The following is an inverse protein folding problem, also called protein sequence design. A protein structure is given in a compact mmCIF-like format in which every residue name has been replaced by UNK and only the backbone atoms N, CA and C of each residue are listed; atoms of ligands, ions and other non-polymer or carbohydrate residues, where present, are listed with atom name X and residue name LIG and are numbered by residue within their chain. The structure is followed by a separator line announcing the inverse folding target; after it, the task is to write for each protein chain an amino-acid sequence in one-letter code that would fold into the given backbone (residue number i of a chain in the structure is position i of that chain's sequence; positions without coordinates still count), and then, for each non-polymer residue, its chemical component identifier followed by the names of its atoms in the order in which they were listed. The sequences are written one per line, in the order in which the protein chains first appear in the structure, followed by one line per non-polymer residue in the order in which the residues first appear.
data_IF_288713422390
#
_entry.id   IF_288713422390
#
_cell.length_a   1.000
_cell.length_b   1.000
_cell.length_c   1.000
_cell.angle_alpha   90.00
_cell.angle_beta   90.00
_cell.angle_gamma   90.00
#
_symmetry.space_group_name_H-M   'P 1'
#
loop_
_entity.id
_entity.type
_entity.pdbx_description
1 polymer ?
#
# COMPACT_ATOMS: atom_id res chain seq x y z
N UNK A 1 -13.54 5.84 -73.86
CA UNK A 1 -12.14 5.47 -71.93
C UNK A 1 -12.26 6.04 -71.23
N UNK A 2 -13.62 5.21 -70.31
CA UNK A 2 -13.92 5.92 -68.86
C UNK A 2 -12.62 5.75 -67.33
N UNK A 3 -12.58 7.36 -67.10
CA UNK A 3 -11.68 7.12 -66.11
C UNK A 3 -12.55 6.82 -64.70
N UNK A 4 -12.14 5.76 -64.12
CA UNK A 4 -13.07 5.14 -62.39
C UNK A 4 -12.19 5.61 -61.84
N UNK A 5 -12.06 6.62 -61.23
CA UNK A 5 -11.97 7.22 -59.45
C UNK A 5 -11.19 6.40 -58.48
N UNK A 6 -10.45 6.45 -57.56
CA UNK A 6 -9.74 5.98 -56.66
C UNK A 6 -10.09 5.86 -55.40
N UNK A 7 -11.87 5.89 -55.26
CA UNK A 7 -12.72 5.89 -54.25
C UNK A 7 -12.99 4.22 -53.68
N UNK A 8 -12.35 3.04 -54.40
CA UNK A 8 -12.89 1.54 -54.24
C UNK A 8 -11.90 1.00 -53.10
N UNK A 9 -10.50 2.09 -52.93
CA UNK A 9 -8.76 1.26 -51.96
C UNK A 9 -9.64 1.34 -50.27
N UNK A 10 -10.28 1.85 -50.40
CA UNK A 10 -10.80 2.52 -48.80
C UNK A 10 -12.08 1.19 -48.16
N UNK A 11 -12.83 0.73 -48.90
CA UNK A 11 -13.72 -0.53 -48.18
C UNK A 11 -13.38 -1.56 -47.63
N UNK A 12 -12.50 -1.85 -48.19
CA UNK A 12 -12.15 -3.54 -47.99
C UNK A 12 -11.42 -3.46 -46.70
N UNK A 13 -10.49 -2.40 -46.27
CA UNK A 13 -9.99 -2.93 -45.24
C UNK A 13 -11.34 -2.73 -43.66
N UNK A 14 -11.99 -2.17 -44.02
CA UNK A 14 -13.15 -2.78 -43.05
C UNK A 14 -14.07 -3.68 -43.23
N UNK A 15 -13.96 -4.54 -43.99
CA UNK A 15 -14.87 -5.65 -44.37
C UNK A 15 -14.31 -7.07 -43.66
N UNK A 16 -12.85 -6.81 -43.65
CA UNK A 16 -12.56 -8.36 -42.54
C UNK A 16 -11.96 -7.93 -41.07
N UNK A 17 -12.63 -6.79 -40.51
CA UNK A 17 -12.61 -6.53 -39.52
C UNK A 17 -13.75 -6.87 -38.80
N UNK A 18 -14.75 -7.19 -39.19
CA UNK A 18 -16.37 -7.58 -38.52
C UNK A 18 -16.80 -8.67 -39.20
N UNK A 19 -16.19 -10.08 -39.04
CA UNK A 19 -16.84 -11.73 -39.07
C UNK A 19 -15.88 -12.71 -38.21
N UNK A 20 -14.35 -12.19 -37.87
CA UNK A 20 -13.63 -12.99 -37.09
C UNK A 20 -13.78 -12.74 -35.76
N UNK A 21 -14.05 -11.12 -35.15
CA UNK A 21 -14.21 -10.77 -33.79
C UNK A 21 -15.17 -11.42 -32.87
N UNK A 22 -16.14 -12.27 -33.90
CA UNK A 22 -17.16 -12.92 -33.22
C UNK A 22 -17.47 -14.41 -33.05
N UNK A 23 -16.07 -14.74 -32.62
CA UNK A 23 -16.03 -15.91 -32.16
C UNK A 23 -14.73 -16.39 -31.43
N UNK A 24 -14.57 -15.60 -30.23
CA UNK A 24 -14.13 -15.51 -29.46
C UNK A 24 -14.99 -15.65 -27.98
N UNK A 25 -16.02 -17.04 -28.21
CA UNK A 25 -16.75 -17.03 -27.01
C UNK A 25 -15.72 -17.72 -25.74
N UNK A 26 -15.56 -16.66 -25.02
CA UNK A 26 -15.03 -16.61 -24.07
C UNK A 26 -15.20 -16.19 -23.10
N UNK A 27 -16.56 -16.81 -22.78
CA UNK A 27 -17.54 -16.33 -21.67
C UNK A 27 -16.73 -16.54 -19.84
N UNK A 28 -15.74 -15.58 -20.13
CA UNK A 28 -15.28 -15.71 -18.84
C UNK A 28 -15.89 -14.50 -18.29
N UNK A 29 -17.06 -14.46 -17.15
CA UNK A 29 -18.20 -13.78 -16.78
C UNK A 29 -16.88 -12.40 -16.37
N UNK A 30 -17.32 -11.26 -16.68
CA UNK A 30 -16.29 -10.35 -15.53
C UNK A 30 -16.18 -10.38 -14.15
N UNK A 31 -17.15 -10.78 -13.37
CA UNK A 31 -17.17 -11.35 -12.19
C UNK A 31 -16.10 -12.71 -11.81
N UNK A 32 -15.69 -13.20 -12.80
CA UNK A 32 -14.87 -14.52 -12.52
C UNK A 32 -13.16 -13.88 -12.36
N UNK A 33 -12.75 -12.32 -13.08
CA UNK A 33 -11.61 -12.10 -12.53
C UNK A 33 -11.62 -11.67 -11.45
N UNK A 34 -10.59 -12.65 -10.72
CA UNK A 34 -10.06 -12.20 -9.28
C UNK A 34 -9.10 -11.54 -9.53
N UNK A 35 -9.24 -9.90 -9.08
CA UNK A 35 -7.95 -9.33 -9.18
C UNK A 35 -6.63 -10.21 -7.76
N UNK A 36 -5.94 -9.72 -7.51
CA UNK A 36 -4.85 -10.10 -6.35
C UNK A 36 -5.33 -8.55 -5.56
N UNK A 37 -5.47 -9.27 -4.43
CA UNK A 37 -5.79 -8.16 -3.17
C UNK A 37 -4.55 -7.95 -2.83
N UNK A 38 -3.99 -6.38 -2.81
CA UNK A 38 -2.93 -5.72 -2.14
C UNK A 38 -3.05 -5.88 -0.86
N UNK A 39 -2.14 -6.51 -0.51
CA UNK A 39 -2.03 -6.12 1.44
C UNK A 39 -0.95 -4.85 1.41
N UNK A 40 -0.99 -4.84 2.83
CA UNK A 40 -0.31 -3.47 3.85
C UNK A 40 1.03 -4.23 3.57
N UNK A 41 1.52 -5.17 3.80
CA UNK A 41 2.97 -5.40 3.66
C UNK A 41 3.67 -5.50 2.25
N UNK A 42 2.39 -5.57 0.68
CA UNK A 42 2.70 -5.43 -0.63
C UNK A 42 3.05 -3.48 -0.38
N UNK A 43 3.21 -2.92 0.32
CA UNK A 43 3.20 -1.38 -0.25
C UNK A 43 3.43 -0.73 1.05
N UNK A 44 4.26 -1.63 2.01
CA UNK A 44 4.48 -0.65 3.45
C UNK A 44 5.80 -0.79 3.46
N UNK A 45 6.65 0.35 3.86
CA UNK A 45 8.03 0.48 4.42
C UNK A 45 8.17 0.44 6.11
N UNK A 46 9.24 -0.57 5.96
CA UNK A 46 9.68 -0.65 7.22
C UNK A 46 10.19 0.61 7.88
N UNK A 47 10.41 1.19 8.85
CA UNK A 47 10.94 2.41 9.78
C UNK A 47 12.40 1.72 10.06
N UNK A 48 12.89 0.79 10.12
CA UNK A 48 14.12 -0.11 10.24
C UNK A 48 14.94 0.22 9.21
N UNK A 49 16.08 1.01 9.02
CA UNK A 49 17.18 1.26 8.23
C UNK A 49 18.40 0.07 8.11
N UNK A 50 18.78 0.06 9.26
CA UNK A 50 19.84 -1.38 8.97
C UNK A 50 19.30 -2.43 9.93
N UNK A 51 19.54 -3.66 9.59
CA UNK A 51 19.50 -4.78 10.47
C UNK A 51 20.76 -5.44 10.71
N UNK A 52 20.89 -5.82 11.65
CA UNK A 52 22.02 -6.85 12.25
C UNK A 52 22.04 -8.08 11.58
N UNK A 53 22.35 -8.69 10.41
CA UNK A 53 22.14 -9.77 10.01
C UNK A 53 23.55 -10.86 10.19
N UNK A 54 23.50 -12.20 10.64
CA UNK A 54 23.98 -13.19 11.16
C UNK A 54 24.12 -14.25 9.90
N UNK A 55 25.16 -14.65 9.28
CA UNK A 55 25.33 -15.34 8.05
C UNK A 55 25.67 -17.23 8.72
N UNK A 56 25.34 -17.93 7.73
CA UNK A 56 25.56 -19.24 8.35
C UNK A 56 27.02 -19.89 9.10
N UNK A 57 28.07 -18.46 8.94
CA UNK A 57 29.42 -18.72 9.26
C UNK A 57 29.61 -18.13 10.63
N UNK A 58 28.03 -17.61 11.22
CA UNK A 58 28.39 -17.03 12.18
C UNK A 58 29.20 -15.61 12.54
N UNK A 59 29.25 -14.96 11.13
CA UNK A 59 29.77 -13.97 10.98
C UNK A 59 28.53 -12.65 10.92
N UNK A 60 28.38 -11.48 11.91
CA UNK A 60 27.50 -10.42 12.12
C UNK A 60 27.80 -9.47 11.29
N UNK A 61 27.07 -8.43 10.21
CA UNK A 61 27.17 -7.18 9.71
C UNK A 61 25.66 -6.41 9.93
N UNK A 62 25.87 -5.17 9.86
CA UNK A 62 24.60 -4.39 9.46
C UNK A 62 24.31 -4.47 8.23
N UNK A 63 23.29 -5.35 7.82
CA UNK A 63 22.80 -4.90 6.58
C UNK A 63 21.65 -4.18 5.98
N UNK A 64 21.48 -3.62 5.16
CA UNK A 64 20.51 -2.23 4.58
C UNK A 64 18.98 -3.24 4.37
N UNK A 65 17.91 -3.21 4.95
CA UNK A 65 17.27 -3.42 5.14
C UNK A 65 16.11 -3.02 3.65
N UNK A 66 16.25 -4.04 2.68
CA UNK A 66 15.82 -3.61 1.29
C UNK A 66 14.06 -3.14 1.34
N UNK A 67 14.01 -1.96 1.21
CA UNK A 67 13.36 -0.70 1.05
C UNK A 67 12.33 -0.70 -0.21
N UNK A 68 12.78 -2.23 -1.41
CA UNK A 68 12.28 -1.71 -2.43
C UNK A 68 10.72 -2.16 -2.42
N UNK A 69 9.92 -1.25 -2.80
CA UNK A 69 8.38 -1.89 -2.67
C UNK A 69 7.79 -1.64 -4.80
N UNK A 70 7.86 -2.42 -5.42
CA UNK A 70 7.49 -2.30 -6.92
C UNK A 70 6.09 -1.69 -6.71
N UNK A 71 5.79 -0.62 -7.70
CA UNK A 71 4.87 -0.21 -8.14
C UNK A 71 3.44 -1.21 -7.95
N UNK A 72 2.33 -1.12 -7.42
CA UNK A 72 1.19 -2.14 -7.31
C UNK A 72 0.72 -2.38 -8.52
N UNK A 73 0.75 -1.48 -9.30
CA UNK A 73 -0.14 -0.99 -10.53
C UNK A 73 -0.89 0.19 -10.71
N UNK A 74 -1.61 0.76 -9.25
CA UNK A 74 -2.57 0.97 -8.70
C UNK A 74 -1.70 2.30 -8.42
N UNK A 75 -2.01 3.74 -9.58
CA UNK A 75 -1.61 4.95 -9.05
C UNK A 75 -2.41 5.38 -8.26
N UNK A 76 -2.98 5.12 -7.23
CA UNK A 76 -3.93 5.93 -6.34
C UNK A 76 -3.57 5.29 -4.89
N UNK A 77 -3.61 3.66 -5.02
CA UNK A 77 -2.69 2.92 -3.76
C UNK A 77 -1.72 3.18 -3.87
N UNK A 78 -0.59 3.41 -5.00
CA UNK A 78 0.93 3.73 -4.43
C UNK A 78 1.01 5.29 -3.76
N UNK A 79 0.22 5.71 -4.60
CA UNK A 79 0.26 7.42 -4.18
C UNK A 79 -0.19 7.40 -2.54
N UNK A 80 -1.08 6.88 -1.91
CA UNK A 80 -1.71 6.80 -0.68
C UNK A 80 -0.62 6.39 -0.23
N UNK A 81 0.09 5.21 -0.29
CA UNK A 81 0.84 4.57 0.81
C UNK A 81 2.27 5.38 0.66
N UNK A 82 2.26 6.17 0.05
CA UNK A 82 3.88 6.68 -0.17
C UNK A 82 3.42 8.05 0.52
N UNK A 83 1.80 8.92 0.21
CA UNK A 83 1.42 9.49 1.53
C UNK A 83 1.88 9.67 2.98
N UNK A 84 1.39 8.21 2.91
CA UNK A 84 0.81 7.51 4.72
C UNK A 84 2.44 7.17 5.03
N UNK A 85 3.51 6.98 4.11
CA UNK A 85 5.15 6.48 4.73
C UNK A 85 5.77 8.38 5.15
N UNK A 86 4.84 9.53 4.76
CA UNK A 86 5.83 10.57 5.43
C UNK A 86 5.75 10.48 6.76
N UNK A 87 4.51 9.60 7.72
CA UNK A 87 4.06 9.57 8.96
C UNK A 87 3.26 11.10 8.99
N UNK A 88 2.65 11.89 8.45
CA UNK A 88 2.22 13.00 8.59
C UNK A 88 0.84 12.30 8.18
N UNK A 89 -0.29 13.25 9.30
CA UNK A 89 -1.96 12.50 9.81
C UNK A 89 -2.56 13.42 8.44
N UNK A 90 -3.05 12.47 7.75
CA UNK A 90 -4.24 12.72 6.60
C UNK A 90 -5.14 12.75 6.59
N UNK A 91 -6.64 13.55 6.73
CA UNK A 91 -7.68 12.65 6.27
C UNK A 91 -7.76 11.93 5.12
N UNK A 92 -9.41 11.01 4.75
CA UNK A 92 -9.54 10.70 3.59
C UNK A 92 -10.03 11.99 2.65
N UNK A 93 -10.40 12.72 3.25
CA UNK A 93 -10.87 14.17 2.59
C UNK A 93 -9.42 14.90 1.61
N UNK A 94 -8.69 14.77 2.84
CA UNK A 94 -7.38 15.87 2.06
C UNK A 94 -6.84 14.97 1.48
N UNK A 95 -6.07 13.76 1.18
CA UNK A 95 -6.01 12.87 0.53
C UNK A 95 -6.56 12.75 -1.44
N UNK A 96 -7.77 12.62 -0.86
CA UNK A 96 -9.05 12.99 -2.22
C UNK A 96 -8.64 14.52 -3.14
N UNK A 97 -8.43 14.86 -2.41
CA UNK A 97 -8.37 16.32 -2.70
C UNK A 97 -7.22 16.69 -3.43
N UNK A 98 -6.08 15.75 -2.80
CA UNK A 98 -4.47 16.06 -3.37
C UNK A 98 -4.72 15.61 -4.44
N UNK A 99 -5.49 14.21 -4.64
CA UNK A 99 -5.46 13.22 -5.90
C UNK A 99 -6.52 13.59 -6.77
N UNK A 100 -7.12 14.96 -6.67
CA UNK A 100 -7.92 15.72 -7.65
C UNK A 100 -9.42 14.88 -8.07
N UNK A 101 -9.81 13.97 -6.72
CA UNK A 101 -10.68 13.14 -7.01
C UNK A 101 -11.90 13.25 -5.97
N UNK A 102 -12.34 12.16 -5.63
CA UNK A 102 -13.63 12.17 -4.47
C UNK A 102 -13.35 10.94 -3.40
N UNK A 103 -14.20 10.97 -2.02
CA UNK A 103 -13.67 9.61 -1.00
C UNK A 103 -14.21 8.78 -1.48
N UNK A 104 -15.69 8.74 -2.93
CA UNK A 104 -16.69 7.75 -2.91
C UNK A 104 -15.50 7.01 -4.05
N UNK A 105 -15.04 7.38 -4.96
CA UNK A 105 -13.73 7.01 -6.07
C UNK A 105 -12.80 6.33 -5.30
N UNK A 106 -12.20 6.76 -4.15
CA UNK A 106 -11.41 6.56 -3.10
C UNK A 106 -11.55 5.11 -2.76
N UNK A 107 -12.89 5.12 -1.73
CA UNK A 107 -13.36 3.71 -1.68
C UNK A 107 -13.57 2.97 -2.90
N UNK A 108 -14.13 2.97 -3.49
CA UNK A 108 -14.14 2.08 -4.91
C UNK A 108 -12.99 1.60 -5.24
N UNK A 109 -11.92 2.53 -5.38
CA UNK A 109 -10.69 1.76 -5.31
C UNK A 109 -9.81 1.00 -4.97
N UNK A 110 -10.01 1.47 -3.79
CA UNK A 110 -9.67 0.85 -1.96
C UNK A 110 -10.54 -0.97 -1.89
N UNK A 111 -11.70 -0.52 -2.35
CA UNK A 111 -12.28 -1.90 -2.02
C UNK A 111 -11.80 -2.81 -3.14
N UNK A 112 -11.72 -2.75 -4.66
CA UNK A 112 -11.39 -3.30 -5.60
C UNK A 112 -9.63 -3.97 -5.58
N UNK A 113 -8.75 -3.31 -4.98
CA UNK A 113 -7.60 -3.47 -4.77
C UNK A 113 -7.54 -3.95 -3.75
N UNK A 114 -8.09 -3.78 -2.35
CA UNK A 114 -7.26 -4.12 -1.45
C UNK A 114 -8.75 -5.00 -0.70
N UNK A 115 -9.48 -5.13 -1.21
CA UNK A 115 -10.79 -5.64 -0.14
C UNK A 115 -11.36 -4.59 0.77
N UNK A 116 -10.71 -3.46 0.94
CA UNK A 116 -10.86 -2.52 2.42
C UNK A 116 -11.39 -1.02 1.55
N UNK A 117 -12.25 -0.50 2.54
CA UNK A 117 -12.16 1.08 2.06
C UNK A 117 -10.83 1.68 2.62
N UNK A 118 -10.84 2.94 2.13
CA UNK A 118 -9.68 4.12 1.88
C UNK A 118 -9.44 4.30 3.78
N UNK A 119 -10.53 4.50 4.58
CA UNK A 119 -10.50 4.67 6.25
C UNK A 119 -9.59 3.27 7.00
N UNK A 120 -10.21 2.07 6.71
CA UNK A 120 -9.92 0.88 6.78
C UNK A 120 -8.10 0.71 6.39
N UNK A 121 -8.21 0.79 5.33
CA UNK A 121 -6.63 0.76 4.85
C UNK A 121 -5.53 2.04 5.43
N UNK A 122 -5.85 3.02 5.52
CA UNK A 122 -5.12 3.86 6.39
C UNK A 122 -4.89 3.49 7.61
N UNK A 123 -6.18 3.07 8.45
CA UNK A 123 -6.04 2.80 10.05
C UNK A 123 -4.70 1.61 9.91
N UNK A 124 -5.10 0.31 9.42
CA UNK A 124 -4.27 -0.74 8.99
C UNK A 124 -2.54 0.12 8.57
N UNK A 125 -2.43 0.72 7.63
CA UNK A 125 -0.80 1.13 7.36
C UNK A 125 -0.42 1.70 8.75
N UNK A 126 -1.47 2.53 9.62
CA UNK A 126 -0.82 3.40 10.81
C UNK A 126 -0.44 2.55 12.18
N UNK A 127 -1.16 1.52 11.63
CA UNK A 127 -0.81 0.50 12.94
C UNK A 127 0.18 -0.52 12.58
N UNK A 128 0.58 -0.68 11.53
CA UNK A 128 1.32 -1.08 10.89
C UNK A 128 2.86 -0.51 11.18
N UNK A 129 3.00 0.88 11.25
CA UNK A 129 4.29 1.52 11.19
C UNK A 129 4.20 1.86 12.57
N UNK A 130 2.70 1.91 13.63
CA UNK A 130 2.84 2.02 15.02
C UNK A 130 3.94 1.09 15.47
N UNK A 131 3.48 -0.49 14.96
CA UNK A 131 3.99 -1.64 15.79
C UNK A 131 5.32 -1.71 15.44
N UNK A 132 6.11 -1.24 14.59
CA UNK A 132 7.45 -1.40 13.55
C UNK A 132 8.12 -0.39 14.32
N UNK A 133 7.73 0.98 14.77
CA UNK A 133 8.41 2.08 15.91
C UNK A 133 8.40 1.34 16.82
N UNK A 134 7.00 0.59 17.88
CA UNK A 134 7.22 0.02 19.25
C UNK A 134 8.12 -1.05 19.02
N UNK A 135 8.63 -1.75 18.08
CA UNK A 135 9.20 -3.20 18.39
C UNK A 135 10.89 -2.55 17.90
N UNK A 136 11.29 -1.85 17.43
CA UNK A 136 12.81 -1.75 17.07
C UNK A 136 13.46 -0.13 17.52
N UNK A 137 12.56 1.03 18.18
CA UNK A 137 12.96 2.02 18.83
C UNK A 137 12.61 2.01 19.83
N UNK A 138 13.32 3.36 20.61
CA UNK A 138 12.98 3.96 22.03
C UNK A 138 12.33 5.67 22.57
N UNK A 139 11.57 5.68 21.32
CA UNK A 139 10.69 7.14 20.86
C UNK A 139 9.63 6.56 22.05
N UNK A 140 9.34 7.62 22.82
CA UNK A 140 7.76 7.44 23.10
C UNK A 140 6.47 7.43 22.66
N UNK A 141 5.47 6.75 23.52
CA UNK A 141 4.55 6.46 22.98
C UNK A 141 3.57 7.68 22.16
N UNK A 142 4.15 9.26 22.53
CA UNK A 142 3.63 9.97 22.01
C UNK A 142 4.18 10.59 20.91
N UNK A 143 5.36 10.65 20.64
CA UNK A 143 6.37 10.23 18.88
C UNK A 143 5.97 9.21 18.34
N UNK A 144 5.64 7.93 18.94
CA UNK A 144 5.26 7.25 17.71
C UNK A 144 3.82 7.20 17.06
N UNK A 145 2.62 7.84 18.06
CA UNK A 145 1.73 8.35 17.49
C UNK A 145 1.71 8.81 16.14
N UNK A 146 2.71 10.05 16.66
CA UNK A 146 2.65 11.43 15.64
C UNK A 146 3.63 11.25 14.44
N UNK A 147 4.56 10.05 14.37
CA UNK A 147 5.26 9.96 13.54
C UNK A 147 4.36 8.61 12.80
N UNK A 148 3.77 7.88 13.17
CA UNK A 148 2.63 6.88 12.51
C UNK A 148 1.33 7.48 11.93
N UNK A 149 0.84 9.14 12.04
CA UNK A 149 0.06 9.34 11.32
C UNK A 149 -1.09 9.49 12.27
N UNK A 150 -1.51 9.26 13.07
CA UNK A 150 -2.37 9.71 14.36
C UNK A 150 -2.57 10.97 14.76
N UNK A 151 -3.72 11.67 14.77
CA UNK A 151 -3.64 12.89 15.24
C UNK A 151 -3.75 13.40 16.21
N UNK A 152 -4.06 12.29 17.47
CA UNK A 152 -3.28 12.43 18.78
C UNK A 152 -3.36 11.13 19.64
N UNK A 153 -2.23 11.51 20.34
CA UNK A 153 -2.17 9.89 21.27
C UNK A 153 -3.23 9.33 21.81
N UNK A 154 -4.01 9.60 22.48
CA UNK A 154 -5.42 9.23 23.44
C UNK A 154 -6.06 8.45 21.98
N UNK A 155 -6.54 9.17 20.43
CA UNK A 155 -6.98 8.51 19.59
C UNK A 155 -6.09 7.14 19.13
N UNK A 156 -5.09 7.93 19.07
CA UNK A 156 -3.76 5.93 18.86
C UNK A 156 -3.82 5.10 19.51
N UNK A 157 -3.72 5.23 21.40
CA UNK A 157 -3.96 3.89 22.29
C UNK A 157 -5.43 3.13 22.04
N UNK A 158 -6.61 4.06 21.91
CA UNK A 158 -7.86 3.44 21.86
C UNK A 158 -8.13 3.14 20.41
N UNK A 159 -7.73 3.50 19.21
CA UNK A 159 -7.57 2.37 18.44
C UNK A 159 -6.33 1.13 18.08
N UNK A 160 -5.15 1.22 19.04
CA UNK A 160 -4.04 0.46 18.78
C UNK A 160 -5.20 -0.82 19.84
N UNK A 161 -5.30 -0.50 21.30
CA UNK A 161 -6.09 -0.97 21.75
C UNK A 161 -7.49 -1.70 20.99
N UNK A 162 -8.11 -1.32 20.37
CA UNK A 162 -9.38 -1.69 19.79
C UNK A 162 -8.89 -2.63 18.25
N UNK A 163 -7.68 -2.66 18.14
CA UNK A 163 -7.54 -3.79 16.73
C UNK A 163 -6.56 -4.38 17.29
N UNK A 164 -5.25 -4.41 18.15
CA UNK A 164 -4.40 -4.94 18.46
C UNK A 164 -4.56 -5.80 20.31
N UNK A 165 -5.68 -5.68 21.03
CA UNK A 165 -6.12 -6.30 21.79
C UNK A 165 -5.12 -6.34 22.96
N UNK A 166 -4.13 -4.76 22.85
CA UNK A 166 -3.72 -4.69 23.90
C UNK A 166 -2.65 -3.30 23.82
N UNK A 167 -2.36 -2.54 24.67
CA UNK A 167 -1.81 -1.14 24.92
C UNK A 167 -0.50 -1.36 23.91
N UNK A 168 -0.10 -0.29 23.24
CA UNK A 168 0.87 0.14 23.07
C UNK A 168 2.43 0.30 23.78
N UNK A 169 2.44 -0.07 24.85
CA UNK A 169 3.31 -0.09 25.59
C UNK A 169 3.23 -1.66 26.23
N UNK A 170 2.80 -2.34 26.12
CA UNK A 170 2.85 -3.82 26.52
C UNK A 170 2.68 -4.67 25.35
N UNK A 171 2.27 -4.01 23.94
CA UNK A 171 3.38 -4.47 22.53
C UNK A 171 4.92 -4.35 22.96
N UNK A 172 4.80 -2.91 23.09
CA UNK A 172 6.39 -2.58 23.19
C UNK A 172 7.34 -4.14 23.38
N UNK A 173 7.10 -4.07 25.02
CA UNK A 173 7.48 -5.44 26.02
C UNK A 173 7.70 -6.19 25.41
N UNK A 174 6.23 -6.73 24.50
CA UNK A 174 6.56 -8.28 23.84
C UNK A 174 7.49 -8.49 22.61
N UNK A 175 7.54 -7.19 21.93
CA UNK A 175 8.15 -7.38 20.41
C UNK A 175 9.53 -7.15 20.64
N UNK A 176 10.13 -6.12 21.33
CA UNK A 176 11.05 -5.24 21.30
C UNK A 176 11.97 -5.96 22.17
N UNK A 177 13.26 -6.57 21.51
CA UNK A 177 14.15 -7.63 21.90
C UNK A 177 15.14 -6.50 22.56
N UNK A 178 15.94 -7.06 23.93
CA UNK A 178 16.20 -6.28 25.15
C UNK A 178 17.53 -5.80 24.84
N UNK A 179 18.21 -6.25 23.09
CA UNK A 179 19.14 -5.89 22.68
C UNK A 179 19.20 -4.74 21.68
N UNK A 180 18.12 -4.06 21.29
CA UNK A 180 17.48 -3.69 20.28
C UNK A 180 18.22 -2.24 19.26
N UNK A 181 18.82 -1.84 20.53
CA UNK A 181 20.00 -0.98 19.85
C UNK A 181 21.04 -1.58 19.16
N UNK A 182 21.47 -2.61 18.91
CA UNK A 182 22.54 -3.26 18.68
C UNK A 182 22.23 -3.95 17.23
N UNK A 183 20.65 -4.52 16.97
CA UNK A 183 20.01 -5.53 16.34
C UNK A 183 19.56 -3.99 14.95
N UNK A 184 18.98 -2.84 15.81
CA UNK A 184 18.56 -1.69 14.37
C UNK A 184 19.16 -0.33 14.86
N UNK A 185 19.02 0.30 13.38
CA UNK A 185 19.04 1.56 13.20
C UNK A 185 18.00 2.28 12.50
N UNK A 186 17.36 3.52 13.23
CA UNK A 186 16.46 4.24 12.67
C UNK A 186 16.54 5.73 12.16
N UNK A 187 16.08 6.13 11.29
CA UNK A 187 16.45 7.70 11.19
C UNK A 187 14.92 8.32 11.81
#
# INVERSE_FOLDING_TARGET
MKFISIRLLFDMKNLLFTEKVLTLRTKTRMKDIKLKQISINDVYRPVVTRQRVTNADGWTRMELVERQIAPTGSLLVDAVAQALDTGEYFTGKELARAMQTNTTVLNGVFQLYTGMDLHQFMQQFRLKRACDWLAHTDLDVYEVATRSGFATQPSFTRQFLKQLKCSPTDYRKRNRPADFRERYEWE
#
